data_IF_331892936875
#
_entry.id   IF_331892936875
#
_cell.length_a   1.000
_cell.length_b   1.000
_cell.length_c   1.000
_cell.angle_alpha   90.00
_cell.angle_beta   90.00
_cell.angle_gamma   90.00
#
_symmetry.space_group_name_H-M   'P 1'
#
loop_
_entity.id
_entity.type
_entity.pdbx_description
1 polymer ?
#
# COMPACT_ATOMS: atom_id res chain seq x y z
N UNK A 1 -59.31 -72.74 27.72
CA UNK A 1 -57.92 -72.79 27.54
C UNK A 1 -57.36 -71.19 27.11
N UNK A 2 -57.57 -70.12 28.10
CA UNK A 2 -57.24 -69.06 28.08
C UNK A 2 -55.65 -68.65 28.14
N UNK A 3 -54.67 -68.51 26.91
CA UNK A 3 -53.70 -67.64 27.43
C UNK A 3 -53.22 -66.65 27.88
N UNK A 4 -52.86 -67.25 29.29
CA UNK A 4 -52.64 -65.60 29.63
C UNK A 4 -51.28 -64.86 28.91
N UNK A 5 -52.08 -64.09 28.33
CA UNK A 5 -51.26 -63.04 27.82
C UNK A 5 -49.85 -62.47 28.69
N UNK A 6 -48.44 -62.55 28.63
CA UNK A 6 -47.76 -62.14 29.64
C UNK A 6 -47.98 -60.54 29.44
N UNK A 7 -48.37 -60.13 30.92
CA UNK A 7 -48.07 -58.28 30.78
C UNK A 7 -46.61 -58.11 30.82
N UNK A 8 -46.62 -57.49 29.69
CA UNK A 8 -44.81 -56.81 29.55
C UNK A 8 -44.70 -55.83 31.22
N UNK A 9 -43.50 -56.47 32.21
CA UNK A 9 -43.34 -55.91 33.01
C UNK A 9 -42.72 -54.44 32.38
N UNK A 10 -43.13 -52.99 33.60
CA UNK A 10 -43.05 -51.59 33.00
C UNK A 10 -41.65 -51.90 32.78
N UNK A 11 -40.63 -52.07 33.63
CA UNK A 11 -39.07 -52.35 33.10
C UNK A 11 -39.02 -52.64 31.26
N UNK A 12 -39.18 -53.76 31.24
CA UNK A 12 -39.05 -54.35 29.49
C UNK A 12 -39.42 -52.89 28.89
N UNK A 13 -40.79 -52.45 29.05
CA UNK A 13 -41.25 -51.21 28.38
C UNK A 13 -39.79 -49.98 28.92
N UNK A 14 -39.71 -49.48 29.79
CA UNK A 14 -38.95 -48.84 29.75
C UNK A 14 -37.34 -48.85 28.99
N UNK A 15 -36.72 -50.41 28.99
CA UNK A 15 -35.33 -50.46 28.41
C UNK A 15 -35.76 -50.67 26.86
N UNK A 16 -36.84 -51.18 26.60
CA UNK A 16 -37.30 -50.65 24.96
C UNK A 16 -37.34 -49.37 24.74
N UNK A 17 -38.67 -48.46 25.29
CA UNK A 17 -37.97 -47.44 24.73
C UNK A 17 -37.28 -46.37 25.03
N UNK A 18 -35.71 -46.71 26.05
CA UNK A 18 -34.81 -45.80 25.77
C UNK A 18 -33.88 -46.46 24.38
N UNK A 19 -33.86 -47.89 24.37
CA UNK A 19 -33.08 -48.10 22.97
C UNK A 19 -34.13 -48.09 21.94
N UNK A 20 -35.29 -47.66 21.61
CA UNK A 20 -35.28 -47.03 20.97
C UNK A 20 -35.15 -45.50 20.53
N UNK A 21 -35.41 -44.71 21.71
CA UNK A 21 -34.45 -43.55 22.03
C UNK A 21 -33.00 -43.12 20.98
N UNK A 22 -32.42 -44.18 21.84
CA UNK A 22 -31.05 -43.89 21.23
C UNK A 22 -30.95 -44.70 19.92
N UNK A 23 -31.55 -45.21 19.13
CA UNK A 23 -31.38 -45.65 18.11
C UNK A 23 -32.15 -44.75 16.75
N UNK A 24 -32.91 -43.80 17.39
CA UNK A 24 -33.51 -42.67 17.03
C UNK A 24 -32.65 -41.52 16.63
N UNK A 25 -32.26 -41.44 17.75
CA UNK A 25 -31.04 -40.17 17.97
C UNK A 25 -29.43 -40.55 17.22
N UNK A 26 -29.79 -41.78 17.05
CA UNK A 26 -28.11 -41.90 16.24
C UNK A 26 -28.50 -42.01 14.90
N UNK A 27 -29.57 -42.33 14.31
CA UNK A 27 -30.43 -42.23 12.87
C UNK A 27 -30.26 -40.56 12.61
N UNK A 28 -31.13 -39.87 13.40
CA UNK A 28 -31.13 -38.64 13.32
C UNK A 28 -30.09 -37.30 13.24
N UNK A 29 -28.83 -38.61 13.82
CA UNK A 29 -27.28 -37.98 13.90
C UNK A 29 -26.35 -38.24 12.71
N UNK A 30 -26.78 -39.14 12.14
CA UNK A 30 -26.36 -40.30 11.03
C UNK A 30 -26.54 -39.30 10.10
N UNK A 31 -27.75 -38.77 9.79
CA UNK A 31 -28.30 -38.10 9.15
C UNK A 31 -27.65 -36.85 8.74
N UNK A 32 -28.04 -36.40 9.81
CA UNK A 32 -27.47 -34.46 9.84
C UNK A 32 -25.58 -34.49 9.32
N UNK A 33 -24.91 -35.89 9.97
CA UNK A 33 -23.63 -35.75 9.57
C UNK A 33 -23.46 -35.96 8.21
N UNK A 34 -24.32 -36.68 7.42
CA UNK A 34 -24.32 -37.24 5.79
C UNK A 34 -24.64 -35.92 5.03
N UNK A 35 -25.39 -35.30 5.89
CA UNK A 35 -25.94 -33.86 5.14
C UNK A 35 -24.61 -32.39 5.26
N UNK A 36 -24.41 -32.74 6.02
CA UNK A 36 -23.16 -31.65 6.91
C UNK A 36 -22.41 -32.48 5.73
N UNK A 37 -21.35 -33.41 5.88
CA UNK A 37 -20.58 -33.74 5.02
C UNK A 37 -20.20 -33.08 3.37
N UNK A 38 -22.13 -33.33 3.12
CA UNK A 38 -22.24 -32.98 1.48
C UNK A 38 -22.07 -31.82 1.23
N UNK A 39 -22.92 -30.79 2.25
CA UNK A 39 -22.39 -29.68 2.08
C UNK A 39 -20.63 -28.92 2.45
N UNK A 40 -20.13 -29.53 3.05
CA UNK A 40 -18.70 -29.35 3.02
C UNK A 40 -17.97 -29.52 1.52
N UNK A 41 -18.63 -30.75 0.96
CA UNK A 41 -17.64 -31.02 -0.16
C UNK A 41 -18.01 -30.10 -1.16
N UNK A 42 -19.73 -29.76 -1.14
CA UNK A 42 -19.58 -28.44 -1.81
C UNK A 42 -18.96 -27.09 -1.66
N UNK A 43 -19.14 -26.54 -0.37
CA UNK A 43 -17.82 -25.35 0.35
C UNK A 43 -16.55 -25.62 -0.27
N UNK A 44 -15.94 -26.69 -0.27
CA UNK A 44 -14.42 -27.20 -0.86
C UNK A 44 -14.21 -27.19 -2.15
N UNK A 45 -15.29 -27.64 -2.66
CA UNK A 45 -15.27 -27.81 -4.21
C UNK A 45 -15.60 -26.48 -4.98
N UNK A 46 -16.22 -25.36 -4.10
CA UNK A 46 -16.51 -23.75 -4.61
C UNK A 46 -14.64 -23.03 -4.09
N UNK A 47 -14.68 -23.29 -3.00
CA UNK A 47 -13.27 -22.72 -2.71
C UNK A 47 -12.08 -23.36 -3.49
N UNK A 48 -12.00 -24.77 -4.06
CA UNK A 48 -10.65 -24.72 -5.03
C UNK A 48 -11.19 -24.12 -6.57
N UNK A 49 -12.05 -24.15 -7.45
CA UNK A 49 -12.86 -23.32 -7.97
C UNK A 49 -12.44 -21.91 -8.24
N UNK A 50 -12.74 -21.54 -6.93
CA UNK A 50 -11.91 -19.77 -6.80
C UNK A 50 -10.47 -19.18 -6.52
N UNK A 51 -9.90 -20.39 -6.12
CA UNK A 51 -8.51 -20.68 -6.64
C UNK A 51 -7.76 -20.47 -7.91
N UNK A 52 -8.42 -21.35 -8.29
CA UNK A 52 -8.46 -22.03 -10.04
C UNK A 52 -8.28 -20.96 -10.78
N UNK A 53 -9.80 -19.75 -10.56
CA UNK A 53 -9.97 -18.77 -11.13
C UNK A 53 -8.83 -17.61 -11.31
N UNK A 54 -8.33 -17.70 -9.45
CA UNK A 54 -7.22 -16.62 -9.23
C UNK A 54 -5.96 -17.23 -9.77
N UNK A 55 -5.54 -17.94 -9.85
CA UNK A 55 -4.13 -18.66 -10.54
C UNK A 55 -4.29 -18.25 -12.26
N UNK A 56 -5.46 -18.69 -12.43
CA UNK A 56 -5.57 -18.15 -14.29
C UNK A 56 -5.45 -16.73 -14.11
N UNK A 57 -5.94 -15.38 -13.52
CA UNK A 57 -5.76 -14.23 -13.26
C UNK A 57 -4.31 -13.91 -13.12
N UNK A 58 -3.29 -14.40 -12.01
CA UNK A 58 -2.63 -14.28 -11.50
C UNK A 58 -1.41 -14.77 -13.03
N UNK A 59 -1.25 -15.75 -13.55
CA UNK A 59 -0.66 -16.42 -14.68
C UNK A 59 -1.16 -15.05 -15.72
N UNK A 60 -2.32 -14.76 -16.00
CA UNK A 60 -2.65 -13.62 -17.24
C UNK A 60 -1.40 -12.33 -16.96
N UNK A 61 -1.38 -11.93 -15.93
CA UNK A 61 -1.22 -10.61 -15.02
C UNK A 61 0.69 -11.07 -15.21
N UNK A 62 0.55 -12.06 -14.90
CA UNK A 62 2.38 -12.38 -15.30
C UNK A 62 2.84 -12.17 -16.55
N UNK A 63 2.30 -12.70 -17.82
CA UNK A 63 2.12 -12.68 -19.22
C UNK A 63 1.80 -11.48 -19.30
N UNK A 64 0.95 -10.51 -19.26
CA UNK A 64 0.96 -8.91 -19.57
C UNK A 64 2.53 -8.15 -18.96
N UNK A 65 2.67 -8.70 -17.54
CA UNK A 65 3.84 -7.94 -16.83
C UNK A 65 5.05 -8.59 -17.77
N UNK A 66 5.45 -9.24 -18.17
CA UNK A 66 6.45 -10.10 -18.84
C UNK A 66 6.82 -9.37 -20.30
N UNK A 67 5.45 -9.44 -20.78
CA UNK A 67 4.97 -8.20 -22.25
C UNK A 67 5.78 -6.92 -21.79
N UNK A 68 4.87 -6.46 -21.42
CA UNK A 68 5.25 -4.74 -20.48
C UNK A 68 6.73 -4.49 -20.33
N UNK A 69 7.27 -5.53 -19.28
CA UNK A 69 8.90 -5.79 -19.61
C UNK A 69 10.01 -5.55 -20.30
N UNK A 70 9.73 -6.72 -21.65
CA UNK A 70 10.13 -6.38 -22.70
C UNK A 70 9.84 -5.30 -23.52
N UNK A 71 8.64 -4.63 -23.67
CA UNK A 71 8.72 -3.34 -24.06
C UNK A 71 9.60 -2.35 -23.56
N UNK A 72 9.38 -2.14 -22.57
CA UNK A 72 9.86 -1.17 -21.87
C UNK A 72 11.69 -1.12 -21.74
N UNK A 73 12.19 -2.74 -21.57
CA UNK A 73 13.44 -3.12 -22.01
C UNK A 73 13.62 -2.35 -23.51
N UNK A 74 13.20 -2.40 -24.62
CA UNK A 74 13.30 -2.27 -25.56
C UNK A 74 13.37 -0.87 -26.22
N UNK A 75 12.49 -0.08 -24.99
CA UNK A 75 12.53 1.33 -25.27
C UNK A 75 13.61 1.74 -24.58
N UNK A 76 13.86 1.20 -23.41
CA UNK A 76 15.17 1.56 -22.81
C UNK A 76 16.59 1.68 -23.32
N UNK A 77 16.82 0.59 -24.33
CA UNK A 77 17.56 0.22 -25.34
C UNK A 77 17.34 1.08 -26.22
N UNK A 78 16.22 1.54 -26.94
CA UNK A 78 15.91 2.44 -28.06
C UNK A 78 16.61 4.20 -27.56
N UNK A 79 16.49 4.19 -26.37
CA UNK A 79 16.79 5.54 -25.60
C UNK A 79 18.05 5.63 -25.17
N UNK A 80 18.35 4.64 -24.61
CA UNK A 80 20.64 5.07 -24.54
C UNK A 80 20.83 4.51 -25.93
N UNK A 81 20.87 3.94 -26.93
CA UNK A 81 21.51 4.67 -28.50
C UNK A 81 20.82 5.67 -28.86
N UNK A 82 19.70 5.93 -28.83
CA UNK A 82 19.63 7.59 -29.07
C UNK A 82 20.62 8.96 -28.07
N UNK A 83 20.32 7.81 -26.95
CA UNK A 83 21.58 9.34 -26.03
C UNK A 83 23.05 9.01 -26.43
N UNK A 84 23.40 7.55 -27.36
CA UNK A 84 24.89 7.98 -27.52
C UNK A 84 25.29 8.30 -29.01
N UNK A 85 23.98 7.99 -29.77
CA UNK A 85 23.76 8.92 -31.37
C UNK A 85 23.40 10.22 -31.16
N UNK A 86 22.61 10.97 -30.31
CA UNK A 86 22.49 12.15 -30.09
C UNK A 86 23.59 13.03 -30.64
N UNK A 87 22.82 13.75 -31.51
CA UNK A 87 23.78 14.40 -32.27
C UNK A 87 23.94 15.63 -31.32
N UNK A 88 25.74 16.09 -30.98
CA UNK A 88 26.50 16.50 -29.87
C UNK A 88 25.68 18.15 -28.82
N UNK A 89 24.65 18.53 -29.87
CA UNK A 89 23.77 19.35 -29.49
C UNK A 89 22.98 19.13 -28.39
N UNK A 90 22.18 17.35 -28.04
CA UNK A 90 21.07 17.34 -27.17
C UNK A 90 21.78 17.50 -25.54
N UNK A 91 23.23 16.35 -25.37
CA UNK A 91 23.69 15.79 -25.26
C UNK A 91 24.72 17.24 -24.25
N UNK A 92 25.14 18.33 -25.07
CA UNK A 92 25.64 19.21 -25.09
C UNK A 92 24.66 20.29 -23.75
N UNK A 93 23.47 20.12 -24.51
CA UNK A 93 22.44 21.01 -23.88
C UNK A 93 22.11 20.29 -21.97
N UNK A 94 22.40 19.28 -22.24
CA UNK A 94 22.34 18.84 -20.46
C UNK A 94 23.42 18.98 -20.36
N UNK A 95 24.95 19.28 -20.89
CA UNK A 95 26.01 19.45 -20.10
C UNK A 95 26.17 21.22 -19.50
N UNK A 96 25.91 21.70 -20.82
CA UNK A 96 25.14 23.07 -20.34
C UNK A 96 24.75 23.76 -19.54
N UNK A 97 23.16 23.35 -19.40
CA UNK A 97 22.29 22.83 -18.25
C UNK A 97 23.08 22.65 -16.50
N UNK A 98 24.13 21.42 -16.46
CA UNK A 98 24.94 21.61 -15.04
C UNK A 98 26.28 22.14 -15.08
N UNK A 99 26.48 23.10 -15.76
CA UNK A 99 27.63 24.04 -15.92
C UNK A 99 26.90 25.73 -15.64
N UNK A 100 25.68 26.08 -15.68
CA UNK A 100 25.03 26.98 -15.43
C UNK A 100 24.79 26.91 -14.22
N UNK A 101 23.99 25.79 -14.20
CA UNK A 101 23.21 25.26 -12.53
C UNK A 101 24.50 25.66 -12.07
N UNK A 102 25.98 25.67 -11.82
CA UNK A 102 27.06 26.19 -10.87
C UNK A 102 27.63 27.24 -11.17
N UNK A 103 27.42 27.91 -12.34
CA UNK A 103 27.39 29.47 -12.34
C UNK A 103 26.23 30.16 -11.55
N UNK A 104 25.67 30.11 -11.50
CA UNK A 104 24.05 30.45 -11.12
C UNK A 104 24.33 30.06 -9.39
N UNK A 105 24.81 28.95 -8.87
CA UNK A 105 25.05 28.97 -8.05
C UNK A 105 26.50 29.73 -7.09
N UNK A 106 27.46 30.38 -8.01
CA UNK A 106 28.08 31.34 -7.36
C UNK A 106 28.31 32.39 -7.90
N UNK A 107 26.68 33.02 -8.37
CA UNK A 107 26.44 34.32 -8.26
C UNK A 107 26.58 34.84 -10.23
N UNK A 108 26.85 34.40 -10.83
CA UNK A 108 26.91 34.60 -11.75
C UNK A 108 25.68 35.21 -12.49
N UNK A 109 25.95 36.70 -13.53
CA UNK A 109 24.64 37.52 -14.19
C UNK A 109 23.95 36.70 -15.47
N UNK A 110 22.77 36.85 -15.28
CA UNK A 110 21.85 35.85 -16.47
C UNK A 110 22.78 36.19 -17.60
N UNK A 111 23.16 37.52 -18.45
CA UNK A 111 23.85 37.56 -19.98
C UNK A 111 25.15 36.81 -19.82
N UNK A 112 25.63 36.51 -19.23
CA UNK A 112 26.55 35.10 -18.61
C UNK A 112 26.20 33.61 -18.80
N UNK A 113 25.32 33.65 -18.10
CA UNK A 113 24.83 32.19 -18.17
C UNK A 113 24.31 31.56 -19.98
N UNK A 114 23.40 33.22 -20.34
CA UNK A 114 23.32 32.96 -21.53
C UNK A 114 24.51 32.76 -22.70
N UNK A 115 25.36 33.24 -22.61
CA UNK A 115 26.29 33.28 -23.05
C UNK A 115 27.95 32.43 -23.12
N UNK A 116 27.38 31.90 -22.03
CA UNK A 116 28.40 30.85 -21.95
C UNK A 116 28.28 29.26 -21.77
N UNK A 117 26.98 29.26 -21.71
CA UNK A 117 25.89 27.63 -21.50
C UNK A 117 25.15 27.50 -22.63
N UNK A 118 24.93 28.96 -23.61
CA UNK A 118 24.25 28.49 -24.48
C UNK A 118 22.56 27.91 -24.16
N UNK A 119 22.28 28.60 -22.94
CA UNK A 119 20.90 28.31 -22.34
C UNK A 119 20.08 29.17 -22.82
N UNK A 120 18.81 29.34 -22.97
CA UNK A 120 18.07 30.69 -23.52
C UNK A 120 17.30 31.83 -22.03
N UNK A 121 17.85 33.07 -22.26
CA UNK A 121 17.60 34.07 -21.34
C UNK A 121 16.17 33.74 -19.94
N UNK A 122 15.18 33.30 -20.41
CA UNK A 122 14.24 32.55 -19.74
C UNK A 122 14.56 31.61 -18.78
N UNK A 123 15.29 30.44 -19.32
CA UNK A 123 16.03 29.80 -18.62
C UNK A 123 17.39 29.86 -17.27
N UNK A 124 17.85 31.08 -17.89
CA UNK A 124 18.99 31.63 -17.51
C UNK A 124 18.43 32.60 -15.78
N UNK A 125 17.27 33.01 -16.13
CA UNK A 125 16.57 33.85 -15.18
C UNK A 125 16.00 32.71 -13.72
N UNK A 126 15.15 31.61 -14.29
CA UNK A 126 14.79 30.53 -13.55
C UNK A 126 16.09 29.58 -12.62
N UNK A 127 17.31 29.50 -14.01
CA UNK A 127 18.71 29.23 -12.79
C UNK A 127 18.67 29.92 -11.79
N UNK A 128 18.97 31.20 -11.98
CA UNK A 128 19.67 32.32 -11.35
C UNK A 128 18.32 32.34 -9.55
N UNK A 129 16.86 32.40 -10.14
CA UNK A 129 15.89 32.44 -9.22
C UNK A 129 16.35 30.82 -8.28
N UNK A 130 16.40 29.46 -8.89
CA UNK A 130 16.23 28.61 -8.45
C UNK A 130 17.42 27.86 -7.84
N UNK A 131 18.76 28.44 -8.09
CA UNK A 131 19.90 28.27 -7.61
C UNK A 131 20.63 29.44 -7.15
N UNK A 132 20.64 30.55 -7.63
CA UNK A 132 21.39 31.71 -7.32
C UNK A 132 21.14 32.01 -5.45
N UNK A 133 22.82 31.70 -4.78
CA UNK A 133 23.10 31.84 -3.82
C UNK A 133 22.64 33.28 -2.94
N UNK A 134 21.15 32.80 -2.30
CA UNK A 134 20.57 33.99 -1.21
C UNK A 134 21.48 35.18 -0.74
N UNK A 135 21.96 36.47 -1.57
CA UNK A 135 22.81 37.55 -1.39
C UNK A 135 22.96 37.37 0.24
N UNK A 136 24.05 37.12 0.18
CA UNK A 136 24.73 37.13 2.02
C UNK A 136 24.61 38.94 1.55
N UNK A 137 24.16 39.53 1.70
CA UNK A 137 24.12 40.80 2.49
C UNK A 137 25.51 41.20 2.79
N UNK A 138 26.03 42.43 1.98
CA UNK A 138 26.83 43.02 1.38
C UNK A 138 27.19 43.76 2.28
N UNK A 139 28.46 43.70 2.41
CA UNK A 139 29.52 44.60 3.90
C UNK A 139 28.79 46.11 3.75
N UNK A 140 27.98 46.56 4.38
CA UNK A 140 27.85 47.90 4.72
C UNK A 140 29.08 48.51 6.12
N UNK A 141 29.97 49.25 6.07
CA UNK A 141 30.62 50.02 7.43
C UNK A 141 30.00 50.74 8.10
N UNK A 142 30.32 50.54 9.46
CA UNK A 142 29.72 50.72 10.90
C UNK A 142 29.84 52.38 10.80
N UNK A 143 28.97 53.49 11.98
CA UNK A 143 29.22 52.69 13.21
C UNK A 143 27.97 52.81 14.10
N UNK A 144 27.96 52.76 15.28
CA UNK A 144 27.91 52.98 16.51
C UNK A 144 26.03 54.02 17.05
N UNK A 145 25.66 53.02 17.45
CA UNK A 145 25.03 53.20 19.03
C UNK A 145 24.87 52.31 19.73
N UNK A 146 25.53 52.16 21.37
CA UNK A 146 25.59 51.30 22.50
C UNK A 146 24.29 51.97 22.83
N UNK A 147 23.33 50.82 23.03
CA UNK A 147 22.46 50.98 24.55
C UNK A 147 22.08 49.43 25.40
N UNK A 148 22.87 49.00 26.09
CA UNK A 148 22.82 48.03 26.98
C UNK A 148 21.45 48.40 27.62
N UNK A 149 20.99 47.10 27.75
CA UNK A 149 20.23 46.86 28.87
C UNK A 149 20.27 45.57 29.02
N UNK A 150 20.97 44.85 30.15
CA UNK A 150 20.70 43.61 30.58
C UNK A 150 19.49 43.08 31.78
N UNK A 151 18.49 42.52 31.85
CA UNK A 151 17.81 42.05 32.85
C UNK A 151 16.84 41.15 31.98
N UNK A 152 16.55 39.83 32.16
CA UNK A 152 16.45 38.67 32.96
C UNK A 152 16.04 37.65 33.01
N UNK A 153 16.57 36.50 32.99
CA UNK A 153 15.74 35.60 33.06
C UNK A 153 15.08 34.87 34.22
N UNK A 154 14.24 33.47 34.71
CA UNK A 154 14.05 33.06 34.60
C UNK A 154 12.29 32.46 33.88
N UNK A 155 12.25 31.37 33.95
CA UNK A 155 11.88 30.01 33.16
C UNK A 155 10.29 29.69 33.02
N UNK A 156 10.29 28.96 31.72
CA UNK A 156 8.92 28.09 31.26
C UNK A 156 8.83 27.39 30.25
N UNK A 157 8.03 26.60 29.99
CA UNK A 157 7.81 25.17 30.36
C UNK A 157 7.47 24.34 29.44
N UNK A 158 8.02 22.59 30.10
CA UNK A 158 7.58 22.35 28.78
C UNK A 158 6.44 21.98 28.56
N UNK A 159 6.35 21.71 26.84
CA UNK A 159 4.86 21.09 26.45
C UNK A 159 5.59 20.43 25.16
N UNK A 160 5.83 19.19 25.16
CA UNK A 160 4.92 18.06 25.30
C UNK A 160 4.68 17.34 23.85
N UNK A 161 5.49 16.33 22.37
CA UNK A 161 5.35 16.01 21.82
C UNK A 161 3.58 15.35 22.00
N UNK A 162 2.47 15.30 20.70
CA UNK A 162 1.90 14.10 20.47
C UNK A 162 2.43 12.94 20.18
N UNK A 163 2.43 11.97 21.01
CA UNK A 163 2.38 10.14 20.57
C UNK A 163 1.15 10.28 19.38
N UNK A 164 1.21 9.64 18.25
CA UNK A 164 0.21 8.60 17.56
C UNK A 164 -0.22 7.29 18.31
N UNK A 165 -0.94 6.92 18.93
CA UNK A 165 -1.27 6.10 19.27
C UNK A 165 -3.35 5.86 19.17
N UNK A 166 -3.24 5.44 17.93
CA UNK A 166 -4.65 4.76 18.32
C UNK A 166 -4.92 3.62 17.84
N UNK A 167 -4.71 2.36 18.33
CA UNK A 167 -5.40 1.12 18.12
C UNK A 167 -6.60 1.31 17.69
N UNK A 168 -7.31 0.74 16.51
CA UNK A 168 -8.48 0.58 16.38
C UNK A 168 -8.83 -0.83 16.07
N UNK A 169 -9.46 -1.47 17.98
CA UNK A 169 -9.88 -2.10 18.29
C UNK A 169 -11.29 -2.85 17.71
N UNK A 170 -11.26 -3.87 17.06
CA UNK A 170 -12.56 -4.78 16.79
C UNK A 170 -14.12 -4.07 16.66
N UNK A 171 -14.13 -4.51 15.13
CA UNK A 171 -15.46 -4.32 14.52
C UNK A 171 -16.40 -5.77 14.20
N UNK A 172 -16.47 -6.84 14.87
CA UNK A 172 -17.00 -8.23 14.72
C UNK A 172 -18.42 -7.53 15.02
N UNK A 173 -18.89 -7.21 13.97
CA UNK A 173 -20.48 -7.24 14.21
C UNK A 173 -20.69 -8.11 12.86
N UNK A 174 -21.79 -9.19 12.88
CA UNK A 174 -22.35 -10.13 11.99
C UNK A 174 -23.46 -9.48 12.34
N UNK A 175 -24.18 -9.55 10.85
CA UNK A 175 -25.37 -9.71 10.04
C UNK A 175 -25.33 -10.55 9.09
N UNK A 176 -25.63 -11.83 9.22
CA UNK A 176 -26.94 -11.99 9.20
C UNK A 176 -28.47 -11.44 8.16
N UNK A 177 -28.21 -11.85 6.68
CA UNK A 177 -29.21 -11.35 6.25
C UNK A 177 -29.11 -12.16 4.89
N UNK A 178 -29.50 -13.31 4.90
CA UNK A 178 -30.94 -13.79 3.81
C UNK A 178 -31.08 -13.09 2.65
N UNK A 179 -31.51 -14.08 1.90
CA UNK A 179 -32.15 -14.30 0.75
C UNK A 179 -31.71 -13.67 -0.06
N UNK A 180 -31.24 -14.23 -1.84
CA UNK A 180 -31.89 -13.98 -2.98
C UNK A 180 -30.76 -15.33 -3.40
N UNK A 181 -31.06 -16.09 -4.14
CA UNK A 181 -32.42 -16.41 -5.13
C UNK A 181 -32.34 -17.79 -6.05
#
# INVERSE_FOLDING_TARGET
MFEILPNPSLETLMMVGRAVLLVGAMWVFAMAFIRWRRADERATAALHAKLDRAFLELRSLHETVSVMSARLDGLSERAEVESRLAPAGSAAAGRGYDVAARLARNGAPIEELVNSCGVTRHEAELLVRLHGAKPREVASPQPASIQTRTHQRPPQEAVRAPAVAQANTGRKRGSLLSVVG
#
